data_IF_143056892015
#
_entry.id   IF_143056892015
#
_cell.length_a   1.000
_cell.length_b   1.000
_cell.length_c   1.000
_cell.angle_alpha   90.00
_cell.angle_beta   90.00
_cell.angle_gamma   90.00
#
_symmetry.space_group_name_H-M   'P 1'
#
loop_
_entity.id
_entity.type
_entity.pdbx_description
1 polymer ?
#
# COMPACT_ATOMS: atom_id res chain seq x y z
N UNK A 1 -6.18 -13.73 -3.73
CA UNK A 1 -6.46 -12.81 -4.63
C UNK A 1 -5.07 -11.40 -4.65
N UNK A 2 -4.03 -10.94 -4.92
CA UNK A 2 -3.61 -9.99 -4.69
C UNK A 2 -4.53 -8.84 -4.43
N UNK A 3 -5.01 -8.42 -3.49
CA UNK A 3 -5.56 -6.71 -3.29
C UNK A 3 -4.71 -5.42 -2.95
N UNK A 4 -5.35 -4.45 -4.02
CA UNK A 4 -4.65 -3.16 -3.68
C UNK A 4 -3.99 -2.93 -2.51
N UNK A 5 -4.53 -3.17 -1.60
CA UNK A 5 -3.83 -2.73 -0.15
C UNK A 5 -2.51 -3.31 0.08
N UNK A 6 -2.47 -5.06 -0.48
CA UNK A 6 -1.47 -5.38 -0.28
C UNK A 6 -0.18 -4.80 -1.62
N UNK A 7 -0.27 -4.06 -2.99
CA UNK A 7 0.29 -3.48 -3.60
C UNK A 7 1.07 -2.67 -2.94
N UNK A 8 -0.10 -1.40 -2.11
CA UNK A 8 0.34 -0.38 -1.41
C UNK A 8 1.02 -0.45 -0.19
N UNK A 9 1.06 -1.39 0.28
CA UNK A 9 1.60 -2.17 1.50
C UNK A 9 3.17 -2.16 1.00
N UNK A 10 3.66 -3.33 -0.28
CA UNK A 10 4.45 -3.24 -0.36
C UNK A 10 5.37 -2.52 -1.31
N UNK A 11 5.14 -1.28 -1.77
CA UNK A 11 5.55 -0.23 -2.22
C UNK A 11 5.81 0.66 -0.69
N UNK A 12 4.80 1.03 0.36
CA UNK A 12 5.40 1.52 1.93
C UNK A 12 6.40 0.99 2.13
N UNK A 13 6.80 -0.63 2.49
CA UNK A 13 7.78 -1.10 2.95
C UNK A 13 8.98 -0.89 2.14
N UNK A 14 9.55 -1.03 0.67
CA UNK A 14 10.14 -0.44 -0.02
C UNK A 14 10.51 0.58 0.23
N UNK A 15 10.16 1.98 0.30
CA UNK A 15 10.01 3.17 0.79
C UNK A 15 10.52 3.54 2.04
N UNK A 16 10.51 2.62 2.75
CA UNK A 16 11.16 2.38 4.62
C UNK A 16 12.60 1.70 4.36
N UNK A 17 12.37 0.82 3.04
CA UNK A 17 14.26 0.82 2.56
C UNK A 17 15.19 1.47 2.37
N UNK A 18 14.35 2.33 1.30
CA UNK A 18 15.09 3.24 0.71
C UNK A 18 15.70 4.68 1.46
N UNK A 19 14.36 5.35 2.53
CA UNK A 19 14.48 6.03 3.89
C UNK A 19 15.75 5.47 4.96
N UNK A 20 15.55 4.14 5.37
CA UNK A 20 17.14 3.96 6.07
C UNK A 20 18.23 3.47 5.77
N UNK A 21 18.18 3.29 4.01
CA UNK A 21 19.39 3.35 3.18
C UNK A 21 20.47 4.63 3.30
N UNK A 22 19.32 5.56 3.02
CA UNK A 22 19.70 7.27 2.77
C UNK A 22 19.91 7.64 4.00
N UNK A 23 19.05 7.54 5.01
CA UNK A 23 19.28 7.70 6.16
C UNK A 23 21.08 7.73 6.91
N UNK A 24 21.56 6.20 6.66
CA UNK A 24 23.00 6.26 6.97
C UNK A 24 23.81 6.94 6.39
N UNK A 25 23.21 7.87 5.34
CA UNK A 25 24.64 8.88 4.71
C UNK A 25 23.80 9.95 4.72
N UNK A 26 22.92 10.39 5.44
CA UNK A 26 22.35 11.73 5.78
C UNK A 26 21.11 11.66 6.46
N UNK A 27 21.25 12.31 7.82
CA UNK A 27 20.74 12.70 8.98
C UNK A 27 19.15 13.23 8.89
N UNK A 28 17.77 12.70 8.51
CA UNK A 28 16.26 12.97 8.57
C UNK A 28 15.62 12.80 9.63
N UNK A 29 14.85 13.80 10.14
CA UNK A 29 14.18 14.28 11.15
C UNK A 29 13.47 12.85 11.80
N UNK A 30 13.06 12.29 12.96
CA UNK A 30 11.71 11.12 12.69
C UNK A 30 10.80 11.44 12.50
N UNK A 31 10.63 12.46 12.77
CA UNK A 31 9.19 12.67 12.04
C UNK A 31 8.93 12.67 10.55
N UNK A 32 9.69 12.69 10.35
CA UNK A 32 9.15 12.15 8.32
C UNK A 32 8.72 10.88 7.91
N UNK A 33 9.46 10.06 8.86
CA UNK A 33 8.69 8.43 9.05
C UNK A 33 7.29 8.29 8.97
N UNK A 34 6.93 8.92 9.83
CA UNK A 34 5.34 9.10 9.74
C UNK A 34 4.39 9.87 8.84
N UNK A 35 4.86 10.71 8.41
CA UNK A 35 4.38 11.13 7.12
C UNK A 35 5.00 10.81 5.77
N UNK A 36 5.50 10.26 5.71
CA UNK A 36 5.64 9.26 4.61
C UNK A 36 4.72 8.37 4.38
N UNK A 37 4.38 7.78 5.21
CA UNK A 37 3.53 6.58 5.66
C UNK A 37 1.73 7.10 5.17
N UNK A 38 1.22 8.20 5.47
CA UNK A 38 0.07 9.13 4.84
C UNK A 38 0.39 9.38 3.70
N UNK A 39 -0.92 9.48 3.17
CA UNK A 39 -0.92 9.83 2.02
C UNK A 39 -1.29 11.54 1.83
N UNK A 40 -0.95 12.50 0.74
CA UNK A 40 -1.08 13.68 0.66
C UNK A 40 -2.50 13.97 1.30
N UNK A 41 -3.48 13.28 0.77
CA UNK A 41 -5.00 13.49 0.97
C UNK A 41 -5.72 13.35 2.64
N UNK A 42 -4.46 12.81 3.28
CA UNK A 42 -4.91 12.50 4.61
C UNK A 42 -5.19 13.48 5.53
N UNK A 43 -6.15 13.32 5.73
CA UNK A 43 -6.95 14.58 6.82
C UNK A 43 -6.27 14.70 8.22
N UNK A 44 -5.92 14.08 8.43
CA UNK A 44 -4.64 13.48 9.76
C UNK A 44 -3.57 14.15 9.43
N UNK A 45 -3.22 14.59 8.59
CA UNK A 45 -1.69 15.22 8.11
C UNK A 45 -1.21 16.22 8.94
N UNK A 46 -0.81 16.64 9.97
CA UNK A 46 -0.04 17.52 10.84
C UNK A 46 0.07 18.51 9.55
N UNK A 47 0.58 20.04 9.89
CA UNK A 47 0.91 20.54 9.21
C UNK A 47 2.68 20.73 9.16
N UNK A 48 2.94 20.40 10.55
CA UNK A 48 5.06 19.35 11.00
C UNK A 48 5.55 18.81 9.40
N UNK A 49 4.15 17.83 9.76
CA UNK A 49 4.45 16.52 8.63
C UNK A 49 4.28 17.10 6.91
N UNK A 50 3.49 17.95 6.62
CA UNK A 50 3.44 18.81 5.75
C UNK A 50 4.13 19.17 5.40
N UNK A 51 5.27 20.37 6.15
CA UNK A 51 6.29 21.17 6.04
C UNK A 51 7.82 20.11 5.38
N UNK A 52 7.66 19.10 6.31
CA UNK A 52 8.64 18.13 6.42
C UNK A 52 8.40 17.37 5.21
N UNK A 53 7.78 16.82 4.22
CA UNK A 53 7.21 16.09 3.05
C UNK A 53 7.77 17.13 1.57
N UNK A 54 7.15 18.57 2.41
CA UNK A 54 7.92 19.70 1.27
C UNK A 54 9.46 20.01 1.28
N UNK A 55 9.73 20.26 2.17
CA UNK A 55 11.22 19.90 2.23
C UNK A 55 11.97 18.97 1.95
N UNK A 56 11.56 17.89 1.86
CA UNK A 56 12.02 16.64 1.57
C UNK A 56 11.73 16.43 0.15
N UNK A 57 10.80 16.67 -0.60
CA UNK A 57 11.07 17.32 -1.85
C UNK A 57 11.50 17.79 -2.75
N UNK A 58 12.05 19.11 -2.06
CA UNK A 58 12.76 19.82 -2.25
C UNK A 58 14.59 19.46 -2.58
N UNK A 59 14.50 18.69 -1.10
CA UNK A 59 16.56 18.14 -1.51
C UNK A 59 16.43 16.96 -2.34
N UNK A 60 15.61 16.93 -3.68
CA UNK A 60 15.64 15.90 -4.32
C UNK A 60 16.17 14.76 -3.54
N UNK A 61 16.06 14.29 -2.96
CA UNK A 61 16.70 13.15 -2.07
C UNK A 61 16.01 11.91 -3.03
N UNK A 62 16.67 10.66 -2.74
CA UNK A 62 15.82 9.00 -3.04
C UNK A 62 14.16 8.71 -1.89
N UNK A 63 14.53 9.03 -0.89
CA UNK A 63 13.25 9.10 -0.07
C UNK A 63 12.33 10.00 -0.55
N UNK A 64 12.46 11.04 -1.29
CA UNK A 64 11.37 11.98 -1.71
C UNK A 64 11.24 11.15 -3.33
N UNK A 65 11.85 10.62 -3.88
CA UNK A 65 11.62 10.05 -5.18
C UNK A 65 10.64 8.83 -4.91
N UNK A 66 11.47 7.55 -3.96
CA UNK A 66 10.35 6.88 -4.06
C UNK A 66 8.75 6.70 -3.34
N UNK A 67 8.80 8.28 -2.27
CA UNK A 67 7.53 8.45 -2.11
C UNK A 67 6.62 9.04 -2.71
N UNK A 68 7.57 9.98 -3.71
CA UNK A 68 6.39 10.35 -5.20
C UNK A 68 6.21 8.69 -6.00
N UNK A 69 7.32 8.12 -6.30
CA UNK A 69 6.61 6.99 -6.80
C UNK A 69 5.47 6.09 -6.22
N UNK A 70 5.20 6.15 -5.23
CA UNK A 70 4.11 5.25 -3.63
C UNK A 70 2.58 6.36 -3.83
N UNK A 71 2.84 7.61 -4.02
CA UNK A 71 1.80 8.52 -4.17
C UNK A 71 0.90 8.40 -5.55
N UNK A 72 2.06 8.48 -6.64
CA UNK A 72 1.62 8.13 -7.83
C UNK A 72 0.71 6.94 -7.89
N UNK A 73 0.80 5.53 -7.18
CA UNK A 73 -0.37 4.67 -7.43
C UNK A 73 -1.97 4.97 -7.19
N UNK A 74 -1.80 6.14 -6.95
CA UNK A 74 -3.25 7.16 -6.31
C UNK A 74 -3.69 7.29 -7.69
N UNK A 75 -2.92 7.46 -8.60
CA UNK A 75 -3.82 7.60 -10.26
C UNK A 75 -4.04 6.65 -10.64
N UNK A 76 -3.53 5.25 -10.46
CA UNK A 76 -3.99 4.01 -10.71
C UNK A 76 -5.34 3.89 -10.44
N UNK A 77 -5.39 3.78 -9.06
CA UNK A 77 -6.82 3.39 -8.01
C UNK A 77 -7.73 4.14 -8.36
N UNK A 78 -7.73 5.84 -8.57
CA UNK A 78 -8.95 6.51 -9.50
C UNK A 78 -9.25 6.21 -10.65
N UNK A 79 -8.58 5.13 -11.21
CA UNK A 79 -9.04 4.70 -12.98
C UNK A 79 -10.41 4.63 -12.80
N UNK A 80 -11.34 5.12 -13.84
CA UNK A 80 -12.56 4.79 -13.61
C UNK A 80 -13.07 3.49 -13.99
N UNK A 81 -12.46 3.11 -15.12
CA UNK A 81 -12.88 1.55 -16.33
C UNK A 81 -11.42 0.70 -16.26
N UNK A 82 -11.60 -0.83 -15.99
CA UNK A 82 -10.64 -1.84 -16.29
C UNK A 82 -9.67 -1.23 -17.28
N UNK A 83 -10.19 -0.83 -18.14
CA UNK A 83 -9.27 -0.41 -19.61
C UNK A 83 -8.48 0.96 -19.12
N UNK A 84 -8.84 2.17 -18.48
CA UNK A 84 -7.95 2.91 -18.02
C UNK A 84 -7.51 2.18 -16.83
N UNK A 85 -7.55 1.34 -16.05
CA UNK A 85 -6.89 0.89 -14.92
C UNK A 85 -5.73 0.30 -15.55
N UNK A 86 -5.80 -0.30 -16.45
CA UNK A 86 -4.44 -1.37 -17.74
C UNK A 86 -3.60 -0.38 -18.25
N UNK A 87 -3.96 0.73 -18.81
CA UNK A 87 -3.15 1.78 -19.42
C UNK A 87 -2.76 2.42 -18.22
N UNK A 88 -3.20 3.06 -17.12
CA UNK A 88 -2.48 3.49 -16.38
C UNK A 88 -1.59 2.84 -15.75
N UNK A 89 -1.25 1.07 -15.20
CA UNK A 89 -1.15 0.71 -14.87
C UNK A 89 0.65 0.35 -15.74
N UNK A 90 0.59 0.20 -17.11
CA UNK A 90 1.10 0.22 -18.16
C UNK A 90 1.92 1.05 -17.95
N UNK A 91 2.19 3.06 -18.34
CA UNK A 91 2.17 4.09 -17.89
C UNK A 91 3.28 4.00 -16.99
N UNK A 92 2.83 3.83 -15.79
CA UNK A 92 2.76 3.92 -14.46
C UNK A 92 4.52 3.34 -14.17
N UNK A 93 4.49 2.17 -14.87
CA UNK A 93 5.22 0.88 -14.96
C UNK A 93 6.39 1.60 -15.51
N UNK A 94 6.09 1.98 -16.98
CA UNK A 94 7.30 2.33 -18.06
C UNK A 94 7.90 4.14 -17.05
N UNK A 95 7.36 4.87 -16.42
CA UNK A 95 8.29 6.16 -16.48
C UNK A 95 9.01 5.62 -14.84
N UNK A 96 8.03 4.98 -13.62
CA UNK A 96 8.88 4.96 -12.99
C UNK A 96 9.96 3.90 -12.59
N UNK A 97 9.94 2.65 -13.59
CA UNK A 97 10.96 2.12 -14.04
C UNK A 97 12.48 2.71 -14.29
N UNK A 98 12.06 3.80 -15.32
CA UNK A 98 13.46 4.70 -15.68
C UNK A 98 13.69 5.32 -14.54
N UNK A 99 12.84 5.96 -13.79
CA UNK A 99 13.48 6.84 -12.69
C UNK A 99 14.30 5.90 -11.78
N UNK A 100 13.98 4.62 -11.74
CA UNK A 100 14.29 3.73 -10.42
C UNK A 100 15.70 3.31 -11.21
N UNK A 101 15.83 2.93 -12.53
CA UNK A 101 16.83 2.77 -13.11
C UNK A 101 18.47 3.90 -13.50
N UNK A 102 17.71 5.09 -12.91
CA UNK A 102 18.71 6.55 -12.94
C UNK A 102 19.25 6.65 -11.54
N UNK A 103 18.60 6.22 -10.33
CA UNK A 103 18.80 6.06 -8.65
C UNK A 103 19.85 4.71 -8.11
N UNK A 104 20.58 4.27 -8.11
CA UNK A 104 21.17 2.94 -7.33
C UNK A 104 19.89 2.85 -5.99
N UNK A 105 19.85 3.92 -4.79
CA UNK A 105 18.96 3.84 -3.85
C UNK A 105 17.83 3.51 -3.59
N UNK A 106 17.45 3.78 -5.39
CA UNK A 106 15.94 3.46 -5.67
C UNK A 106 15.73 2.47 -5.75
N UNK A 107 16.29 0.95 -6.03
CA UNK A 107 17.05 -0.12 -6.24
C UNK A 107 15.71 -1.25 -5.44
N UNK A 108 15.24 -0.84 -4.41
CA UNK A 108 14.09 -1.34 -3.60
C UNK A 108 12.78 -1.37 -4.02
N UNK A 109 12.36 0.45 -4.64
CA UNK A 109 11.62 0.57 -5.25
C UNK A 109 11.00 -0.27 -6.66
N UNK A 110 12.39 -0.87 -7.49
CA UNK A 110 12.29 -1.47 -8.59
C UNK A 110 11.49 -2.64 -8.33
N UNK A 111 11.83 -3.71 -6.80
CA UNK A 111 10.96 -5.04 -7.00
C UNK A 111 9.32 -4.40 -6.24
N UNK A 112 8.92 -3.27 -6.06
CA UNK A 112 7.86 -3.06 -5.47
C UNK A 112 7.13 -3.22 -7.02
N UNK A 113 8.01 -2.23 -8.01
CA UNK A 113 7.47 -2.46 -9.64
C UNK A 113 7.12 -3.60 -10.36
N UNK A 114 8.14 -4.79 -9.75
CA UNK A 114 7.44 -5.89 -10.56
C UNK A 114 6.81 -6.82 -10.16
N UNK A 115 6.73 -6.37 -8.25
CA UNK A 115 5.43 -7.09 -7.78
C UNK A 115 3.92 -6.09 -8.51
N UNK A 116 3.89 -5.22 -8.96
CA UNK A 116 2.58 -5.00 -9.31
C UNK A 116 2.83 -5.04 -10.71
N UNK A 117 3.45 -5.12 -11.51
CA UNK A 117 3.87 -5.69 -13.09
C UNK A 117 3.58 -7.42 -12.87
N UNK A 118 3.90 -8.20 -12.13
CA UNK A 118 3.41 -9.42 -12.00
C UNK A 118 2.02 -9.78 -11.97
N UNK A 119 1.47 -8.78 -11.01
CA UNK A 119 -0.13 -8.84 -10.59
C UNK A 119 -0.99 -8.02 -11.17
N UNK A 120 -0.86 -7.21 -12.55
CA UNK A 120 -1.31 -6.59 -12.98
C UNK A 120 -2.84 -6.84 -13.42
N UNK A 121 -2.66 -7.86 -14.51
CA UNK A 121 -4.21 -8.45 -14.53
C UNK A 121 -5.00 -9.06 -13.04
N UNK A 122 -4.02 -9.30 -12.04
CA UNK A 122 -4.78 -9.55 -10.41
C UNK A 122 -5.76 -8.51 -9.93
N UNK A 123 -4.92 -7.08 -9.97
CA UNK A 123 -5.46 -5.88 -9.57
C UNK A 123 -6.43 -5.19 -10.89
N UNK A 124 -6.39 -5.01 -11.78
CA UNK A 124 -7.11 -4.80 -12.59
C UNK A 124 -8.45 -5.31 -12.68
N UNK A 125 -8.70 -6.61 -12.49
CA UNK A 125 -10.09 -7.60 -12.24
C UNK A 125 -10.39 -6.90 -10.82
N UNK A 126 -10.01 -6.31 -9.79
CA UNK A 126 -10.90 -5.15 -8.90
C UNK A 126 -12.03 -4.63 -9.92
N UNK A 127 -11.86 -3.80 -10.63
CA UNK A 127 -12.27 -2.70 -11.43
C UNK A 127 -13.57 -3.81 -12.27
N UNK A 128 -13.50 -4.89 -12.61
CA UNK A 128 -14.39 -5.95 -12.95
C UNK A 128 -16.02 -6.03 -11.77
N UNK A 129 -15.42 -6.32 -10.58
CA UNK A 129 -15.67 -7.51 -9.14
C UNK A 129 -16.45 -6.32 -7.93
N UNK A 130 -16.11 -5.02 -8.30
CA UNK A 130 -16.58 -4.09 -7.46
C UNK A 130 -16.51 -4.81 -5.87
N UNK A 131 -15.50 -5.47 -5.57
CA UNK A 131 -15.64 -6.31 -4.34
C UNK A 131 -14.20 -5.62 -4.22
N UNK A 132 -14.21 -5.81 -2.99
CA UNK A 132 -13.11 -4.97 -1.81
C UNK A 132 -13.18 -6.19 -1.10
N UNK A 133 -11.89 -6.23 -0.86
CA UNK A 133 -11.51 -7.58 0.59
C UNK A 133 -11.86 -6.49 2.18
N UNK A 134 -12.61 -5.56 1.90
CA UNK A 134 -13.19 -4.97 3.21
C UNK A 134 -13.94 -5.39 3.68
N UNK A 135 -15.02 -6.23 2.77
CA UNK A 135 -16.01 -7.22 3.57
C UNK A 135 -15.41 -8.46 4.03
N UNK A 136 -14.57 -9.29 3.66
CA UNK A 136 -13.75 -10.53 4.39
C UNK A 136 -12.94 -10.15 5.20
N UNK A 137 -12.06 -8.94 5.48
CA UNK A 137 -11.90 -8.36 6.77
C UNK A 137 -12.71 -8.02 7.69
N UNK A 138 -13.52 -7.42 7.51
CA UNK A 138 -14.54 -7.14 8.60
C UNK A 138 -15.36 -8.33 8.81
N UNK A 139 -15.79 -9.09 8.51
CA UNK A 139 -16.53 -10.74 9.12
C UNK A 139 -15.02 -11.41 9.84
N UNK A 140 -13.71 -11.36 9.07
CA UNK A 140 -12.99 -12.20 9.94
C UNK A 140 -12.40 -11.41 11.39
N UNK A 141 -12.78 -9.64 11.37
CA UNK A 141 -12.69 -9.19 12.72
C UNK A 141 -13.59 -9.68 13.36
N UNK A 142 -15.06 -9.88 12.90
CA UNK A 142 -16.41 -10.17 13.82
C UNK A 142 -15.91 -11.98 14.19
N UNK A 143 -15.40 -12.55 13.33
CA UNK A 143 -14.62 -13.99 13.79
C UNK A 143 -13.96 -13.90 14.63
N UNK A 144 -12.65 -12.99 14.67
CA UNK A 144 -11.68 -12.90 15.77
C UNK A 144 -12.25 -12.83 17.38
N UNK A 145 -13.07 -11.62 17.02
CA UNK A 145 -13.91 -10.95 18.71
C UNK A 145 -14.64 -11.93 19.18
N UNK A 146 -15.21 -13.08 18.20
CA UNK A 146 -16.27 -13.71 18.57
C UNK A 146 -15.42 -15.08 19.29
N UNK A 147 -14.43 -15.41 18.80
CA UNK A 147 -12.99 -16.28 19.50
C UNK A 147 -12.85 -15.69 20.61
N UNK A 148 -12.13 -14.55 20.81
CA UNK A 148 -11.79 -13.79 21.96
C UNK A 148 -12.53 -13.93 22.97
N UNK A 149 -13.79 -13.98 22.60
CA UNK A 149 -15.19 -13.22 23.81
C UNK A 149 -15.39 -15.09 24.77
N UNK A 150 -15.49 -15.99 23.77
CA UNK A 150 -15.69 -17.52 23.82
C UNK A 150 -14.42 -17.99 24.28
N UNK A 151 -13.23 -16.92 24.92
CA UNK A 151 -11.93 -17.73 25.33
C UNK A 151 -11.19 -18.58 23.98
N UNK A 152 -12.05 -18.57 23.26
CA UNK A 152 -11.44 -19.78 21.94
C UNK A 152 -12.53 -21.08 22.08
N UNK A 153 -11.91 -21.81 21.02
CA UNK A 153 -12.98 -22.67 20.99
C UNK A 153 -12.26 -24.12 21.07
N UNK A 154 -12.86 -24.96 22.55
CA UNK A 154 -11.93 -26.42 22.07
C UNK A 154 -12.44 -27.38 20.96
N UNK A 155 -13.57 -27.08 20.27
CA UNK A 155 -14.27 -28.22 19.64
C UNK A 155 -14.50 -27.79 18.19
N UNK A 156 -13.80 -27.49 17.10
CA UNK A 156 -13.81 -27.05 15.91
C UNK A 156 -15.13 -26.82 15.35
N UNK A 157 -15.69 -28.15 15.57
CA UNK A 157 -17.32 -28.09 14.93
C UNK A 157 -18.17 -26.89 15.59
N UNK A 158 -18.08 -26.84 16.65
CA UNK A 158 -18.60 -25.14 17.25
C UNK A 158 -18.01 -24.02 16.68
N UNK A 159 -16.93 -23.63 16.63
CA UNK A 159 -16.35 -22.93 15.98
C UNK A 159 -16.69 -22.60 14.28
N UNK A 160 -16.87 -23.59 13.40
CA UNK A 160 -17.47 -23.74 12.34
C UNK A 160 -19.14 -23.53 12.39
N UNK A 161 -20.02 -23.85 13.57
CA UNK A 161 -20.73 -23.02 13.23
C UNK A 161 -21.09 -21.84 13.73
N UNK A 162 -20.48 -21.59 14.93
CA UNK A 162 -20.29 -20.07 14.94
C UNK A 162 -20.01 -18.81 13.82
N UNK A 163 -19.35 -19.67 12.74
CA UNK A 163 -18.71 -18.91 11.91
C UNK A 163 -19.70 -18.59 10.61
N UNK A 164 -20.71 -19.78 10.52
CA UNK A 164 -21.92 -19.94 10.35
C UNK A 164 -22.78 -19.00 10.13
N UNK A 165 -22.88 -19.19 11.66
CA UNK A 165 -24.06 -17.91 12.05
C UNK A 165 -23.83 -16.53 12.25
N UNK A 166 -22.71 -16.45 11.92
CA UNK A 166 -21.84 -14.89 12.29
C UNK A 166 -22.05 -14.61 10.34
N UNK A 167 -21.78 -15.30 9.76
CA UNK A 167 -21.56 -14.94 8.23
C UNK A 167 -23.16 -15.33 7.30
N UNK A 168 -24.20 -15.86 7.86
CA UNK A 168 -25.32 -15.87 7.39
C UNK A 168 -26.28 -14.71 7.48
N UNK A 169 -26.63 -14.28 5.99
CA UNK A 169 -27.34 -13.02 6.10
C UNK A 169 -28.77 -12.60 6.85
#
# INVERSE_FOLDING_TARGET
>A
TVDWFHIVQTFTKRLDEVRKKERREQEHPKSLRWALLKNLDNENLRPKQLAALQELVADQSATADAWIIKEKLRWIQKAPTPRAARWRITNYLKVMQAAVTEKPLLKPMGKALATLKRHAEAVVRRWHSGLTNARLEGMNGLFQAARSRARGYRNEANFIAMIYLIGSP
#
